data_IF_818226027968
#
_entry.id   IF_818226027968
#
_cell.length_a   1.000
_cell.length_b   1.000
_cell.length_c   1.000
_cell.angle_alpha   90.00
_cell.angle_beta   90.00
_cell.angle_gamma   90.00
#
_symmetry.space_group_name_H-M   'P 1'
#
loop_
_entity.id
_entity.type
_entity.pdbx_description
1 polymer ?
#
# COMPACT_ATOMS: atom_id res chain seq x y z
N UNK A 1 -2.36 3.71 67.52
CA UNK A 1 -2.89 4.16 68.26
C UNK A 1 -4.49 3.88 67.69
N UNK A 2 -5.03 3.03 68.51
CA UNK A 2 -6.64 2.40 68.17
C UNK A 2 -7.06 3.74 69.07
N UNK A 3 -8.50 4.01 68.40
CA UNK A 3 -9.63 4.20 69.13
C UNK A 3 -10.83 3.76 67.58
N UNK A 4 -11.29 2.93 68.35
CA UNK A 4 -12.73 2.46 67.38
C UNK A 4 -14.22 3.22 67.86
N UNK A 5 -15.21 3.54 67.14
CA UNK A 5 -16.77 3.24 67.36
C UNK A 5 -17.25 5.03 66.95
N UNK A 6 -17.93 5.16 66.03
CA UNK A 6 -19.60 5.19 66.25
C UNK A 6 -20.53 4.67 65.30
N UNK A 7 -21.32 4.11 65.42
CA UNK A 7 -22.48 3.21 64.70
C UNK A 7 -23.82 3.62 64.97
N UNK A 8 -24.24 3.50 63.74
CA UNK A 8 -26.14 3.68 64.14
C UNK A 8 -26.38 5.56 64.09
N UNK A 9 -27.48 6.22 63.64
CA UNK A 9 -28.76 5.02 63.00
C UNK A 9 -29.85 6.41 61.90
N UNK A 10 -30.14 5.19 61.01
CA UNK A 10 -31.37 5.84 60.65
C UNK A 10 -32.51 6.92 59.99
N UNK A 11 -32.43 7.31 58.93
CA UNK A 11 -33.77 8.09 58.70
C UNK A 11 -34.27 7.79 57.10
N UNK A 12 -35.20 6.80 56.96
CA UNK A 12 -35.74 7.39 55.87
C UNK A 12 -36.89 7.67 55.81
N UNK A 13 -37.60 8.25 54.92
CA UNK A 13 -38.33 8.00 54.20
C UNK A 13 -39.22 7.50 52.88
N UNK A 14 -39.72 6.41 52.84
CA UNK A 14 -40.54 6.14 51.72
C UNK A 14 -41.76 6.75 51.18
N UNK A 15 -42.15 7.28 49.99
CA UNK A 15 -42.88 7.21 49.35
C UNK A 15 -43.12 7.33 47.95
N UNK A 16 -43.45 5.78 47.14
CA UNK A 16 -44.18 5.54 46.55
C UNK A 16 -44.00 7.12 45.27
N UNK A 17 -44.12 6.46 43.68
CA UNK A 17 -44.21 7.11 42.64
C UNK A 17 -44.25 7.71 41.77
N UNK A 18 -42.86 7.64 41.22
CA UNK A 18 -43.07 8.24 39.88
C UNK A 18 -42.36 6.88 38.72
N UNK A 19 -43.22 6.72 38.11
CA UNK A 19 -42.98 5.81 36.44
C UNK A 19 -41.64 5.82 35.81
N UNK A 20 -41.48 4.67 35.33
CA UNK A 20 -40.52 4.46 34.57
C UNK A 20 -40.06 5.07 33.25
N UNK A 21 -39.80 6.07 32.82
CA UNK A 21 -40.04 6.45 31.63
C UNK A 21 -38.84 5.97 30.94
N UNK A 22 -39.12 4.75 29.82
CA UNK A 22 -38.45 4.08 29.18
C UNK A 22 -37.42 5.24 28.37
N UNK A 23 -36.19 5.34 28.56
CA UNK A 23 -35.28 6.11 27.76
C UNK A 23 -34.65 5.13 26.91
N UNK A 24 -35.29 4.34 26.28
CA UNK A 24 -34.74 3.45 25.34
C UNK A 24 -35.17 3.89 24.20
N UNK A 25 -34.23 5.14 23.42
CA UNK A 25 -34.19 5.29 22.20
C UNK A 25 -33.68 6.82 21.96
N UNK A 26 -32.53 7.04 21.54
CA UNK A 26 -32.46 8.49 20.56
C UNK A 26 -30.80 8.71 20.71
N UNK A 27 -30.11 7.35 20.69
CA UNK A 27 -28.13 7.83 20.62
C UNK A 27 -27.84 6.44 19.29
N UNK A 28 -28.10 5.80 18.54
CA UNK A 28 -27.55 4.58 17.81
C UNK A 28 -27.35 5.16 16.79
N UNK A 29 -28.56 5.74 15.56
CA UNK A 29 -28.57 5.72 14.23
C UNK A 29 -27.29 6.87 13.98
N UNK A 30 -27.07 7.79 14.52
CA UNK A 30 -25.64 8.16 14.21
C UNK A 30 -24.12 7.77 13.84
N UNK A 31 -24.13 7.03 14.91
CA UNK A 31 -23.07 6.25 15.55
C UNK A 31 -22.75 5.18 14.88
N UNK A 32 -24.04 4.27 14.33
CA UNK A 32 -23.99 3.49 12.97
C UNK A 32 -23.78 3.89 11.52
N UNK A 33 -24.06 4.52 11.38
CA UNK A 33 -24.09 5.61 9.94
C UNK A 33 -22.96 6.06 9.85
N UNK A 34 -21.72 6.39 10.66
CA UNK A 34 -20.52 6.68 11.10
C UNK A 34 -19.76 5.38 11.06
N UNK A 35 -20.03 4.20 11.63
CA UNK A 35 -19.20 2.96 11.47
C UNK A 35 -19.52 2.40 10.53
N UNK A 36 -20.51 2.58 9.69
CA UNK A 36 -20.98 1.94 8.39
C UNK A 36 -20.11 2.70 6.93
N UNK A 37 -19.74 4.03 7.46
CA UNK A 37 -19.09 4.90 6.55
C UNK A 37 -17.56 4.40 6.56
N UNK A 38 -17.37 4.19 7.97
CA UNK A 38 -15.37 3.55 8.27
C UNK A 38 -15.47 2.23 8.00
N UNK A 39 -16.30 1.80 7.96
CA UNK A 39 -16.06 -0.11 7.32
C UNK A 39 -16.37 -0.35 5.90
N UNK A 40 -17.04 0.96 4.93
CA UNK A 40 -16.81 0.89 3.59
C UNK A 40 -15.45 1.25 3.07
N UNK A 41 -15.30 2.64 3.58
CA UNK A 41 -14.03 3.05 3.02
C UNK A 41 -12.56 2.32 3.20
N UNK A 42 -12.58 0.98 3.73
CA UNK A 42 -11.25 0.05 4.12
C UNK A 42 -11.79 -1.17 2.82
N UNK A 43 -12.60 -0.80 2.00
CA UNK A 43 -13.23 -2.21 1.13
C UNK A 43 -12.12 -2.84 0.06
N UNK A 44 -11.12 -1.58 0.03
CA UNK A 44 -10.45 -1.57 -1.12
C UNK A 44 -8.93 -1.38 -0.90
N UNK A 45 -8.84 -2.57 0.51
CA UNK A 45 -6.85 -2.20 0.71
C UNK A 45 -7.08 -3.30 0.45
N UNK A 46 -5.47 -3.84 -0.53
CA UNK A 46 -4.36 -5.39 -1.00
C UNK A 46 -3.76 -5.07 -0.37
N UNK A 47 -3.64 -5.79 0.84
CA UNK A 47 -1.95 -6.15 1.20
C UNK A 47 -0.99 -7.12 0.31
N UNK A 48 0.74 -6.87 1.05
CA UNK A 48 1.51 -7.89 0.09
C UNK A 48 1.07 -8.96 0.55
N UNK A 49 1.29 -9.99 -0.10
CA UNK A 49 0.75 -11.47 0.13
C UNK A 49 1.15 -11.84 -1.06
N UNK A 50 1.12 -13.73 -0.82
CA UNK A 50 1.35 -14.69 -1.54
C UNK A 50 0.99 -14.42 -2.94
N UNK A 51 0.16 -13.69 -3.09
CA UNK A 51 -0.94 -13.55 -4.28
C UNK A 51 -0.81 -12.83 -5.32
N UNK A 52 0.27 -11.13 -4.70
CA UNK A 52 1.43 -10.83 -5.41
C UNK A 52 2.54 -10.78 -4.89
N UNK A 53 3.20 -11.73 -5.41
CA UNK A 53 4.78 -11.71 -4.83
C UNK A 53 5.05 -11.83 -6.80
N UNK A 54 4.36 -11.66 -7.40
CA UNK A 54 5.26 -11.68 -8.71
C UNK A 54 5.58 -10.59 -9.27
N UNK A 55 4.23 -9.57 -8.32
CA UNK A 55 4.29 -7.97 -8.64
C UNK A 55 5.56 -6.98 -8.02
N UNK A 56 5.55 -7.60 -7.06
CA UNK A 56 6.86 -7.50 -5.58
C UNK A 56 8.17 -7.29 -6.74
N UNK A 57 7.87 -8.67 -6.84
CA UNK A 57 9.53 -9.48 -7.52
C UNK A 57 10.03 -8.61 -8.34
N UNK A 58 8.86 -8.07 -9.18
CA UNK A 58 9.58 -7.06 -10.42
C UNK A 58 9.31 -6.07 -10.38
N UNK A 59 9.41 -5.38 -9.01
CA UNK A 59 9.84 -4.04 -8.55
C UNK A 59 10.91 -4.11 -8.19
N UNK A 60 11.55 -4.98 -7.19
CA UNK A 60 12.68 -5.51 -6.74
C UNK A 60 13.55 -5.12 -7.26
N UNK A 61 13.28 -6.46 -8.43
CA UNK A 61 13.83 -6.35 -9.68
C UNK A 61 14.67 -5.72 -10.30
N UNK A 62 13.57 -4.20 -10.60
CA UNK A 62 13.85 -3.45 -11.37
C UNK A 62 14.84 -2.38 -10.67
N UNK A 63 14.41 -2.14 -9.18
CA UNK A 63 15.43 -1.13 -8.08
C UNK A 63 16.56 -2.28 -8.24
N UNK A 64 17.22 -3.33 -8.45
CA UNK A 64 18.49 -3.79 -8.03
C UNK A 64 19.12 -3.26 -9.82
N UNK A 65 18.21 -3.51 -10.82
CA UNK A 65 18.52 -3.21 -12.32
C UNK A 65 19.05 -1.70 -12.29
N UNK A 66 18.63 -0.76 -12.11
CA UNK A 66 18.76 0.35 -12.75
C UNK A 66 19.11 1.37 -11.20
N UNK A 67 19.21 0.59 -9.96
CA UNK A 67 19.50 1.38 -8.98
C UNK A 67 18.20 2.28 -8.13
N UNK A 68 18.30 2.45 -7.22
CA UNK A 68 17.79 3.25 -6.09
C UNK A 68 17.40 4.95 -6.64
N UNK A 69 18.39 5.62 -7.15
CA UNK A 69 18.03 7.02 -7.90
C UNK A 69 17.06 6.90 -8.81
N UNK A 70 17.95 6.23 -9.68
CA UNK A 70 16.83 5.89 -11.21
C UNK A 70 15.48 5.53 -11.19
N UNK A 71 15.67 4.54 -10.35
CA UNK A 71 13.95 3.86 -10.17
C UNK A 71 13.27 4.99 -8.77
N UNK A 72 13.42 5.85 -7.70
CA UNK A 72 13.01 6.83 -7.46
C UNK A 72 12.52 8.37 -8.20
N UNK A 73 13.31 8.40 -9.62
CA UNK A 73 12.92 9.18 -10.42
C UNK A 73 11.74 8.74 -11.16
N UNK A 74 11.98 7.60 -11.68
CA UNK A 74 10.99 6.85 -12.65
C UNK A 74 9.86 7.06 -11.83
N UNK A 75 9.74 6.68 -10.63
CA UNK A 75 8.75 6.47 -9.49
C UNK A 75 7.82 8.04 -9.39
N UNK A 76 8.43 9.00 -9.09
CA UNK A 76 8.16 10.41 -9.37
C UNK A 76 7.76 11.07 -10.32
N UNK A 77 7.88 10.62 -11.21
CA UNK A 77 7.58 10.83 -12.78
C UNK A 77 5.80 10.36 -12.58
N UNK A 78 5.97 8.90 -12.61
CA UNK A 78 4.83 8.42 -12.61
C UNK A 78 3.59 8.87 -11.42
N UNK A 79 3.99 9.27 -10.52
CA UNK A 79 3.56 9.88 -9.63
C UNK A 79 2.58 11.11 -10.09
N UNK A 80 3.83 11.96 -11.23
CA UNK A 80 3.39 13.75 -11.56
C UNK A 80 2.52 13.21 -12.55
N UNK A 81 2.42 12.04 -13.11
CA UNK A 81 1.54 11.52 -14.38
C UNK A 81 -0.14 11.30 -13.53
N UNK A 82 0.00 10.70 -12.66
CA UNK A 82 -1.04 10.12 -11.78
C UNK A 82 -1.97 11.13 -11.14
N UNK A 83 -3.18 11.29 -11.70
CA UNK A 83 -4.26 12.22 -10.94
C UNK A 83 -4.86 11.21 -9.13
N UNK A 84 -4.84 12.16 -8.24
CA UNK A 84 -4.84 11.44 -7.00
C UNK A 84 -6.53 11.63 -6.97
N UNK A 85 -6.46 10.28 -6.51
CA UNK A 85 -7.93 9.98 -6.43
C UNK A 85 -8.40 9.67 -4.94
N UNK A 86 -9.19 10.26 -4.02
CA UNK A 86 -9.12 9.75 -2.96
C UNK A 86 -10.21 8.70 -1.96
N UNK A 87 -10.70 7.96 -3.35
CA UNK A 87 -11.77 6.68 -3.00
C UNK A 87 -11.28 6.08 -3.73
N UNK A 88 -10.08 5.63 -4.09
CA UNK A 88 -9.29 4.79 -4.68
C UNK A 88 -8.77 3.43 -4.31
N UNK A 89 -9.14 2.01 -4.47
CA UNK A 89 -8.16 1.20 -4.02
C UNK A 89 -6.81 1.48 -3.26
N UNK A 90 -6.15 1.14 -2.55
CA UNK A 90 -4.88 1.08 -1.83
C UNK A 90 -4.15 0.06 -1.87
N UNK A 91 -3.17 -0.02 -2.23
CA UNK A 91 -1.73 -1.20 -1.81
C UNK A 91 -1.52 -0.72 -0.87
N UNK A 92 -0.89 -1.37 0.40
CA UNK A 92 -1.09 -1.35 1.45
C UNK A 92 0.71 -2.75 1.42
N UNK A 93 1.95 -1.76 1.49
CA UNK A 93 2.84 -2.02 1.26
C UNK A 93 3.78 -2.35 3.22
N UNK A 94 4.36 -3.57 3.14
CA UNK A 94 4.64 -3.97 4.30
C UNK A 94 6.44 -3.76 4.26
N UNK A 95 7.33 -3.15 4.97
CA UNK A 95 8.82 -3.75 5.05
C UNK A 95 9.07 -5.51 5.26
N UNK A 96 10.02 -5.90 4.74
CA UNK A 96 10.24 -6.46 5.12
C UNK A 96 11.42 -6.90 5.98
N UNK A 97 10.22 -7.28 7.61
CA UNK A 97 11.04 -7.03 8.63
C UNK A 97 11.66 -8.47 9.01
N UNK A 98 10.99 -9.88 8.69
CA UNK A 98 10.82 -11.33 9.50
C UNK A 98 11.15 -11.89 7.87
N UNK A 99 11.57 -13.03 7.64
CA UNK A 99 11.68 -14.21 6.61
C UNK A 99 10.26 -14.44 5.69
N UNK A 100 9.73 -14.65 7.09
CA UNK A 100 8.78 -16.07 7.36
C UNK A 100 7.46 -14.63 6.51
N UNK A 101 7.62 -13.38 6.59
CA UNK A 101 6.56 -12.17 5.95
C UNK A 101 6.86 -12.02 4.71
N UNK A 102 5.56 -11.57 3.84
CA UNK A 102 6.18 -11.02 2.80
C UNK A 102 5.79 -9.47 3.07
N UNK A 103 7.12 -8.92 1.89
CA UNK A 103 7.79 -7.71 2.68
C UNK A 103 8.82 -7.00 1.94
N UNK A 104 8.40 -5.74 1.69
CA UNK A 104 9.51 -5.41 0.65
C UNK A 104 10.90 -4.74 1.05
N UNK A 105 12.01 -5.27 0.62
CA UNK A 105 13.46 -4.52 0.93
C UNK A 105 13.62 -3.49 1.39
N UNK A 106 14.37 -2.86 1.79
CA UNK A 106 14.53 -1.58 2.70
C UNK A 106 14.42 0.02 1.83
N UNK A 107 15.62 -0.48 0.70
CA UNK A 107 15.71 0.89 -0.35
C UNK A 107 14.30 0.89 -0.81
N UNK A 108 13.44 0.00 -2.05
CA UNK A 108 12.31 0.36 -2.49
C UNK A 108 11.08 0.85 -1.41
N UNK A 109 11.22 0.40 -0.20
CA UNK A 109 9.90 1.06 1.00
C UNK A 109 10.24 1.97 0.67
N UNK A 110 11.30 2.88 1.09
CA UNK A 110 11.89 4.08 1.69
C UNK A 110 11.50 4.75 0.79
N UNK A 111 11.63 4.65 -0.45
CA UNK A 111 11.10 5.17 -1.70
C UNK A 111 9.57 5.33 -1.67
N UNK A 112 8.70 4.33 -1.59
CA UNK A 112 7.51 4.09 -0.99
C UNK A 112 7.08 4.78 -0.08
N UNK A 113 7.54 5.07 1.28
CA UNK A 113 7.29 6.02 2.11
C UNK A 113 7.56 7.57 1.52
N UNK A 114 8.52 7.72 0.82
CA UNK A 114 8.97 9.29 0.64
C UNK A 114 7.41 9.28 -0.70
N UNK A 115 7.07 8.71 -1.66
CA UNK A 115 6.54 8.83 -2.65
C UNK A 115 4.43 9.12 -1.55
N UNK A 116 4.51 8.29 -0.52
CA UNK A 116 3.50 8.11 0.23
C UNK A 116 3.49 9.37 0.76
N UNK A 117 4.17 10.11 1.11
CA UNK A 117 4.52 11.42 1.79
C UNK A 117 4.62 12.46 0.95
N UNK A 118 4.89 12.71 -0.37
CA UNK A 118 4.34 13.27 -1.57
C UNK A 118 2.90 13.19 -2.03
N UNK A 119 2.28 12.37 -2.24
CA UNK A 119 0.70 12.35 -2.22
C UNK A 119 0.48 12.78 -1.17
N UNK A 120 0.29 12.53 0.06
CA UNK A 120 -0.29 13.11 1.25
C UNK A 120 -0.26 14.71 0.91
N UNK A 121 1.08 15.07 0.83
CA UNK A 121 1.05 16.37 0.59
C UNK A 121 0.19 17.28 -0.35
N UNK A 122 0.15 16.50 -1.68
CA UNK A 122 -1.22 16.63 -2.89
C UNK A 122 -2.16 16.81 -2.37
N UNK A 123 -2.18 15.81 -1.88
CA UNK A 123 -3.78 15.85 -1.12
C UNK A 123 -4.39 14.83 0.07
N UNK A 124 -3.85 16.08 0.96
CA UNK A 124 -4.28 16.32 2.00
C UNK A 124 -5.48 14.74 2.90
N UNK A 125 -6.00 15.64 2.22
CA UNK A 125 -8.10 14.25 2.29
C UNK A 125 -7.24 12.68 2.19
N UNK A 126 -6.44 12.44 1.69
CA UNK A 126 -6.30 11.16 2.14
C UNK A 126 -5.22 10.52 3.12
N UNK A 127 -5.50 11.61 4.03
CA UNK A 127 -5.46 10.99 5.84
C UNK A 127 -6.51 10.84 6.27
N UNK A 128 -7.69 10.90 5.96
CA UNK A 128 -8.93 10.74 6.56
C UNK A 128 -8.85 8.94 6.29
N UNK A 129 -8.23 8.38 5.47
CA UNK A 129 -7.83 6.76 5.21
C UNK A 129 -7.32 6.13 6.61
N UNK A 130 -7.00 5.60 6.97
CA UNK A 130 -6.67 4.81 8.10
C UNK A 130 -5.21 4.47 8.02
N UNK A 131 -5.27 3.33 6.42
CA UNK A 131 -3.67 3.17 5.92
C UNK A 131 -2.95 4.52 5.33
N UNK A 132 -3.60 5.65 5.19
CA UNK A 132 -2.20 6.65 4.68
C UNK A 132 -1.87 7.04 6.85
N UNK A 133 -2.85 7.03 7.49
CA UNK A 133 -2.96 7.79 8.95
C UNK A 133 -1.36 7.14 9.35
N UNK A 134 -2.20 5.33 9.41
CA UNK A 134 -0.93 4.29 10.31
C UNK A 134 -0.17 4.06 9.57
N UNK A 135 0.61 4.83 8.66
CA UNK A 135 1.90 4.83 8.14
C UNK A 135 3.10 5.13 8.90
N UNK A 136 3.94 3.90 8.84
CA UNK A 136 5.09 3.94 10.13
C UNK A 136 6.54 3.33 9.54
N UNK A 137 7.26 3.58 10.15
CA UNK A 137 8.53 2.21 9.67
C UNK A 137 8.70 1.42 8.82
N UNK A 138 7.53 0.68 9.20
CA UNK A 138 7.39 -1.09 8.93
C UNK A 138 5.83 -1.07 7.64
N UNK A 139 5.19 -0.08 7.50
CA UNK A 139 3.96 0.07 6.72
C UNK A 139 4.18 1.44 6.07
N UNK A 140 4.09 1.56 4.62
CA UNK A 140 3.32 2.57 4.17
C UNK A 140 2.34 2.11 3.27
N UNK A 141 1.28 3.39 2.16
CA UNK A 141 0.02 2.72 1.72
C UNK A 141 0.22 3.61 0.42
N UNK A 142 0.13 3.35 -1.03
CA UNK A 142 -0.08 3.86 -1.80
C UNK A 142 -1.45 3.68 -2.75
N UNK A 143 -2.04 4.65 -3.83
CA UNK A 143 -3.12 4.44 -4.43
C UNK A 143 -2.87 2.81 -5.33
N UNK A 144 -3.33 1.80 -5.52
CA UNK A 144 -3.38 0.71 -5.95
C UNK A 144 -3.17 0.58 -7.83
N UNK A 145 -3.73 1.54 -8.12
CA UNK A 145 -3.79 1.75 -9.51
C UNK A 145 -1.93 2.86 -10.00
N UNK A 146 -1.31 3.17 -8.76
CA UNK A 146 -0.12 3.93 -8.95
C UNK A 146 0.61 2.45 -8.27
N UNK A 147 0.27 1.49 -7.77
CA UNK A 147 1.35 0.25 -7.77
C UNK A 147 0.97 0.12 -8.93
N UNK A 148 0.20 -0.44 -9.80
CA UNK A 148 0.01 -1.12 -10.82
C UNK A 148 0.91 -0.51 -11.83
N UNK A 149 0.81 1.27 -12.03
CA UNK A 149 1.60 1.69 -13.02
C UNK A 149 3.20 1.37 -13.15
N UNK A 150 3.61 1.20 -11.61
CA UNK A 150 4.93 0.32 -11.32
C UNK A 150 4.90 -0.18 -11.70
N UNK A 151 4.24 -0.92 -11.13
CA UNK A 151 4.60 -2.77 -11.86
C UNK A 151 4.44 -2.68 -13.04
N UNK A 152 3.53 -2.30 -13.91
CA UNK A 152 3.81 -2.14 -15.56
C UNK A 152 4.86 -1.81 -16.18
N UNK A 153 5.47 -0.46 -15.51
CA UNK A 153 6.51 0.20 -16.29
C UNK A 153 7.89 -0.99 -15.60
N UNK A 154 8.06 -1.53 -14.35
CA UNK A 154 8.91 -2.07 -14.03
C UNK A 154 8.82 -3.97 -14.98
N UNK A 155 7.37 -4.27 -15.42
CA UNK A 155 7.77 -5.70 -15.68
C UNK A 155 7.64 -5.25 -17.66
N UNK A 156 7.89 -4.01 -18.43
CA UNK A 156 8.13 -3.27 -19.16
C UNK A 156 9.97 -3.06 -19.25
N UNK A 157 10.24 -2.93 -18.51
CA UNK A 157 12.15 -2.48 -18.76
C UNK A 157 12.84 -4.40 -18.67
N UNK A 158 11.85 -5.49 -18.29
CA UNK A 158 12.36 -6.53 -18.74
C UNK A 158 11.18 -7.95 -19.39
N UNK A 159 10.51 -6.75 -20.39
CA UNK A 159 9.66 -7.72 -21.55
C UNK A 159 10.57 -8.38 -22.26
N UNK A 160 10.74 -9.81 -21.85
CA UNK A 160 11.53 -10.74 -22.50
C UNK A 160 11.43 -10.87 -24.46
N UNK A 161 10.34 -10.48 -24.53
CA UNK A 161 10.20 -10.29 -25.91
C UNK A 161 10.32 -9.06 -26.93
N UNK A 162 10.40 -7.73 -26.32
CA UNK A 162 10.27 -6.61 -26.24
C UNK A 162 11.57 -6.79 -26.64
N UNK A 163 12.67 -7.32 -25.89
CA UNK A 163 14.35 -6.57 -25.96
C UNK A 163 14.57 -7.81 -26.81
N UNK A 164 13.68 -8.86 -26.86
CA UNK A 164 14.62 -9.89 -28.21
C UNK A 164 14.32 -9.32 -29.78
N UNK A 165 13.18 -8.48 -29.75
CA UNK A 165 12.79 -7.72 -30.90
C UNK A 165 13.70 -6.62 -30.56
N UNK A 166 14.14 -5.97 -30.22
CA UNK A 166 14.55 -4.70 -30.20
C UNK A 166 16.24 -5.48 -30.14
N UNK A 167 16.58 -6.34 -29.99
CA UNK A 167 17.81 -6.95 -30.57
C UNK A 167 17.85 -7.33 -31.77
N UNK A 168 17.20 -8.16 -32.01
CA UNK A 168 16.83 -8.64 -33.62
C UNK A 168 16.73 -7.49 -34.48
N UNK A 169 16.46 -6.33 -33.98
CA UNK A 169 15.79 -5.22 -35.07
C UNK A 169 17.58 -4.46 -35.16
N UNK A 170 18.28 -4.27 -33.73
CA UNK A 170 19.49 -4.07 -33.95
C UNK A 170 20.74 -4.73 -34.96
N UNK A 171 20.35 -6.20 -34.97
CA UNK A 171 21.25 -6.74 -35.73
C UNK A 171 21.12 -6.60 -36.98
N UNK A 172 19.62 -6.89 -37.40
CA UNK A 172 19.52 -6.81 -38.70
C UNK A 172 19.87 -5.27 -39.43
N UNK A 173 19.99 -4.00 -38.56
CA UNK A 173 20.03 -2.75 -38.88
C UNK A 173 21.84 -2.62 -38.89
N UNK A 174 22.30 -3.28 -38.46
CA UNK A 174 23.96 -3.61 -38.42
C UNK A 174 24.18 -4.83 -39.62
N UNK A 175 23.38 -5.40 -40.51
CA UNK A 175 23.56 -5.81 -41.52
C UNK A 175 23.30 -7.30 -42.08
N UNK A 176 23.01 -8.32 -40.66
CA UNK A 176 23.19 -9.12 -40.11
C UNK A 176 21.89 -9.70 -41.09
N UNK A 177 21.82 -10.90 -41.49
CA UNK A 177 20.37 -11.12 -42.24
C UNK A 177 19.55 -11.63 -41.15
N UNK A 178 18.40 -12.23 -41.18
CA UNK A 178 17.10 -12.70 -40.22
C UNK A 178 17.67 -13.74 -39.48
N UNK A 179 18.08 -14.36 -40.03
CA UNK A 179 18.75 -16.04 -39.41
C UNK A 179 19.95 -15.53 -38.68
N UNK A 180 20.98 -14.67 -39.04
CA UNK A 180 22.32 -14.21 -38.39
C UNK A 180 21.91 -13.85 -36.98
N UNK A 181 20.89 -13.24 -37.00
CA UNK A 181 20.50 -11.83 -36.02
C UNK A 181 19.71 -13.07 -34.75
N UNK A 182 18.83 -14.26 -34.84
CA UNK A 182 18.31 -14.91 -34.41
C UNK A 182 19.07 -15.99 -33.49
N UNK A 183 20.58 -16.66 -34.46
CA UNK A 183 21.53 -16.98 -34.05
C UNK A 183 22.51 -16.38 -32.92
N UNK A 184 22.76 -15.09 -33.37
CA UNK A 184 23.46 -14.25 -32.48
C UNK A 184 22.45 -14.31 -31.09
N UNK A 185 21.62 -13.90 -30.91
CA UNK A 185 20.22 -13.92 -29.85
C UNK A 185 20.09 -15.39 -29.38
N UNK A 186 20.09 -16.54 -29.84
CA UNK A 186 20.38 -17.71 -29.26
C UNK A 186 22.03 -17.41 -28.70
N UNK A 187 23.15 -17.31 -29.33
CA UNK A 187 24.33 -17.40 -28.21
C UNK A 187 24.35 -15.94 -27.35
N UNK A 188 23.55 -15.34 -27.67
CA UNK A 188 23.93 -13.95 -25.95
C UNK A 188 23.37 -14.17 -24.98
N UNK A 189 22.26 -15.64 -24.97
CA UNK A 189 20.83 -16.00 -24.07
C UNK A 189 21.89 -17.75 -23.38
N UNK A 190 22.59 -17.85 -24.33
CA UNK A 190 23.61 -19.26 -23.56
C UNK A 190 24.44 -19.12 -22.42
N UNK A 191 24.18 -19.87 -21.23
CA UNK A 191 25.04 -19.97 -20.23
C UNK A 191 26.48 -20.01 -20.32
N UNK A 192 27.58 -19.36 -20.03
CA UNK A 192 28.41 -19.58 -20.22
C UNK A 192 29.56 -20.56 -19.40
#
# INVERSE_FOLDING_TARGET
>A
MDWHSMTSNSNFPNARDVTPVDQSGLSNVGSRKLVRRRRMMEQHVRALGRDNLSELESVERLVTSIGAEAFEADVRRLLNLYTVDTESAIQSISRLTHPSLVGMSETPFRIFQRLCDDLVLRAPLLLQRPSYRCRNGDNTAVPFELWLSIVRHAREHFDPAGLDAEFLVARMREGLSSKGAFDALIASKRPK
#
